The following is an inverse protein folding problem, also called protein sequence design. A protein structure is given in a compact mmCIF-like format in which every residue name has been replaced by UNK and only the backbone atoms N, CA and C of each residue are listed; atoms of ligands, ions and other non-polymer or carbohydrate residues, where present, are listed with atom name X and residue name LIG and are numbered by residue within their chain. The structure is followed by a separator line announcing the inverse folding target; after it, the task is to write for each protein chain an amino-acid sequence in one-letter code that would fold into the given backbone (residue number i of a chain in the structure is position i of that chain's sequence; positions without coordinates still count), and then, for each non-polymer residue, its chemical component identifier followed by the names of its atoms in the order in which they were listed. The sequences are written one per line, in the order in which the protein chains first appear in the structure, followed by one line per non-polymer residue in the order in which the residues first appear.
data_IF_904698110300
#
_entry.id   IF_904698110300
#
_cell.length_a   1.000
_cell.length_b   1.000
_cell.length_c   1.000
_cell.angle_alpha   90.00
_cell.angle_beta   90.00
_cell.angle_gamma   90.00
#
_symmetry.space_group_name_H-M   'P 1'
#
loop_
_entity.id
_entity.type
_entity.pdbx_description
1 polymer ?
#
# COMPACT_ATOMS: atom_id res chain seq x y z
N UNK A 1 18.66 -9.82 -4.74
CA UNK A 1 18.40 -11.65 -5.29
C UNK A 1 17.24 -11.39 -4.83
N UNK A 2 16.52 -12.54 -5.87
CA UNK A 2 14.96 -12.76 -5.43
C UNK A 2 14.73 -14.13 -5.57
N UNK A 3 13.94 -14.29 -5.22
CA UNK A 3 12.85 -15.84 -4.58
C UNK A 3 11.58 -15.53 -5.64
N UNK A 4 11.43 -16.49 -6.16
CA UNK A 4 10.47 -16.82 -7.38
C UNK A 4 9.87 -17.67 -7.15
N UNK A 5 8.37 -18.46 -6.74
CA UNK A 5 7.79 -19.29 -6.98
C UNK A 5 7.23 -19.63 -8.11
N UNK A 6 7.47 -20.91 -8.77
CA UNK A 6 6.74 -20.77 -10.19
C UNK A 6 5.80 -22.09 -9.69
N UNK A 7 4.45 -22.14 -10.70
CA UNK A 7 3.68 -23.13 -10.41
C UNK A 7 2.56 -23.25 -9.18
N UNK A 8 1.46 -22.44 -9.39
CA UNK A 8 0.14 -22.54 -9.80
C UNK A 8 0.04 -23.43 -10.81
N UNK A 9 -0.82 -24.58 -10.97
CA UNK A 9 -0.75 -24.93 -12.67
C UNK A 9 -1.27 -24.17 -13.30
N UNK A 10 -1.71 -22.80 -12.94
CA UNK A 10 -2.50 -22.05 -13.97
C UNK A 10 -2.76 -20.91 -13.80
N UNK A 11 -1.56 -20.13 -12.40
CA UNK A 11 -1.19 -19.24 -11.75
C UNK A 11 -0.22 -18.14 -12.15
N UNK A 12 -0.61 -17.28 -11.41
CA UNK A 12 0.73 -15.93 -11.78
C UNK A 12 1.72 -16.71 -11.16
N UNK A 13 3.07 -16.35 -11.52
CA UNK A 13 4.93 -16.26 -10.39
C UNK A 13 4.36 -15.42 -9.77
N UNK A 14 4.57 -15.59 -8.03
CA UNK A 14 5.01 -14.80 -7.24
C UNK A 14 6.42 -14.82 -7.16
N UNK A 15 6.69 -12.88 -6.67
CA UNK A 15 7.91 -12.73 -7.03
C UNK A 15 8.40 -12.22 -5.77
N UNK A 16 9.17 -12.20 -4.36
CA UNK A 16 9.78 -11.70 -3.38
C UNK A 16 11.53 -11.25 -3.33
N UNK A 17 11.47 -10.17 -3.59
CA UNK A 17 13.05 -9.88 -3.46
C UNK A 17 13.40 -9.77 -1.41
N UNK A 18 14.61 -10.37 -1.41
CA UNK A 18 15.27 -9.83 -0.10
C UNK A 18 15.45 -8.67 0.20
N UNK A 19 15.09 -8.01 1.07
CA UNK A 19 15.45 -7.16 1.87
C UNK A 19 17.09 -6.82 1.53
N UNK A 20 17.33 -5.46 1.39
CA UNK A 20 19.55 -5.83 1.81
C UNK A 20 19.57 -6.41 3.06
N UNK A 21 20.52 -7.05 3.12
CA UNK A 21 21.11 -8.19 4.34
C UNK A 21 20.74 -9.15 4.90
N UNK A 22 19.05 -9.44 4.37
CA UNK A 22 18.92 -10.23 4.16
C UNK A 22 18.73 -11.80 3.67
N UNK A 23 19.72 -11.52 3.22
CA UNK A 23 19.95 -12.74 2.29
C UNK A 23 22.23 -12.61 2.52
N UNK A 24 22.68 -13.62 3.08
CA UNK A 24 23.97 -12.92 3.12
C UNK A 24 24.74 -14.71 2.49
N UNK A 25 26.10 -14.80 1.66
CA UNK A 25 26.96 -15.72 1.88
C UNK A 25 27.84 -15.49 3.44
N UNK A 26 27.82 -16.82 4.00
CA UNK A 26 28.47 -17.26 5.02
C UNK A 26 29.14 -18.67 4.90
N UNK A 27 30.98 -18.37 4.76
CA UNK A 27 31.67 -19.84 4.67
C UNK A 27 31.14 -20.89 3.81
N UNK A 28 30.58 -20.18 2.51
CA UNK A 28 30.45 -20.74 1.07
C UNK A 28 28.55 -21.43 0.94
N UNK A 29 28.39 -21.44 2.36
CA UNK A 29 26.55 -21.72 2.16
C UNK A 29 25.79 -20.40 2.06
N UNK A 30 24.72 -20.39 1.93
CA UNK A 30 23.87 -18.88 1.74
C UNK A 30 22.72 -19.09 2.75
N UNK A 31 22.40 -18.09 3.41
CA UNK A 31 21.85 -17.89 4.52
C UNK A 31 20.82 -16.81 3.97
N UNK A 32 19.32 -16.92 4.08
CA UNK A 32 18.33 -16.15 3.77
C UNK A 32 17.01 -16.27 4.44
N UNK A 33 16.06 -15.26 4.68
CA UNK A 33 14.72 -15.44 4.94
C UNK A 33 13.95 -14.63 4.23
N UNK A 34 12.45 -15.23 3.76
CA UNK A 34 11.21 -14.16 3.12
C UNK A 34 9.91 -14.39 3.85
N UNK A 35 9.42 -13.63 4.15
CA UNK A 35 7.77 -13.93 4.60
C UNK A 35 7.15 -13.14 3.98
N UNK A 36 6.12 -13.88 3.63
CA UNK A 36 5.55 -13.47 2.30
C UNK A 36 4.02 -14.14 2.84
N UNK A 37 2.81 -13.61 2.18
CA UNK A 37 1.19 -13.70 2.65
C UNK A 37 0.45 -13.96 1.13
N UNK A 38 1.53 -14.27 0.38
CA UNK A 38 1.37 -14.36 -1.38
C UNK A 38 1.75 -15.30 -1.36
N UNK A 39 1.23 -16.59 -1.98
CA UNK A 39 2.10 -17.97 -2.60
C UNK A 39 0.91 -18.82 -2.62
N UNK A 40 1.19 -19.56 -3.71
CA UNK A 40 0.34 -20.39 -4.58
C UNK A 40 -0.55 -21.40 -3.51
N UNK A 41 -1.34 -21.40 -2.74
CA UNK A 41 -1.71 -22.45 -1.68
C UNK A 41 -3.11 -23.09 -2.47
N UNK A 42 -3.23 -23.49 -3.38
CA UNK A 42 -3.90 -24.66 -4.29
C UNK A 42 -2.67 -25.50 -4.83
N UNK A 43 -1.45 -25.22 -4.88
CA UNK A 43 -0.23 -26.07 -5.41
C UNK A 43 0.17 -27.17 -4.27
N UNK A 44 -0.05 -28.46 -4.71
CA UNK A 44 1.09 -29.55 -4.28
C UNK A 44 2.21 -29.45 -3.21
N UNK A 45 3.12 -28.45 -4.51
CA UNK A 45 4.27 -28.20 -4.01
C UNK A 45 4.80 -26.73 -4.55
N UNK A 46 5.52 -26.29 -3.05
CA UNK A 46 6.03 -24.92 -3.40
C UNK A 46 7.28 -25.24 -4.43
N UNK A 47 7.83 -24.23 -5.20
CA UNK A 47 9.09 -24.15 -5.82
C UNK A 47 9.76 -22.76 -5.70
N UNK A 48 10.87 -22.69 -5.56
CA UNK A 48 11.70 -21.91 -4.94
C UNK A 48 12.80 -21.34 -6.08
N UNK A 49 13.00 -20.69 -6.83
CA UNK A 49 13.98 -20.21 -8.01
C UNK A 49 14.56 -19.07 -7.19
N UNK A 50 15.88 -19.10 -6.93
CA UNK A 50 16.76 -18.24 -6.52
C UNK A 50 17.79 -17.50 -7.44
N UNK A 51 17.39 -16.28 -7.42
CA UNK A 51 18.04 -14.92 -8.40
C UNK A 51 18.74 -14.21 -8.07
N UNK A 52 20.31 -13.95 -8.66
CA UNK A 52 21.10 -13.10 -8.64
C UNK A 52 21.39 -12.50 -9.70
N UNK A 53 21.42 -11.09 -9.53
CA UNK A 53 22.03 -10.14 -10.71
C UNK A 53 23.54 -9.45 -10.23
N UNK A 54 24.68 -9.86 -11.16
CA UNK A 54 25.60 -9.37 -10.87
C UNK A 54 26.33 -7.61 -10.68
N UNK A 55 25.56 -6.91 -11.62
CA UNK A 55 25.24 -5.66 -11.28
C UNK A 55 24.55 -5.10 -10.20
N UNK A 56 23.91 -5.50 -9.10
CA UNK A 56 22.81 -5.13 -8.44
C UNK A 56 21.54 -4.07 -9.35
N UNK A 57 21.80 -4.22 -10.80
CA UNK A 57 20.71 -4.02 -11.18
C UNK A 57 19.56 -4.30 -11.41
N UNK A 58 18.48 -3.94 -10.39
CA UNK A 58 17.29 -4.65 -10.76
C UNK A 58 16.29 -4.79 -12.32
N UNK A 59 16.31 -4.25 -13.07
CA UNK A 59 16.40 -4.54 -14.86
C UNK A 59 17.52 -5.40 -15.14
N UNK A 60 18.95 -5.56 -14.65
CA UNK A 60 19.44 -6.17 -15.21
C UNK A 60 19.37 -7.86 -15.22
N UNK A 61 20.34 -8.61 -16.30
CA UNK A 61 20.04 -10.28 -16.64
C UNK A 61 20.42 -10.56 -14.87
N UNK A 62 19.45 -11.77 -14.90
CA UNK A 62 18.87 -12.01 -13.64
C UNK A 62 19.85 -13.10 -14.18
N UNK A 63 20.50 -14.36 -13.00
CA UNK A 63 20.71 -15.29 -12.70
C UNK A 63 20.30 -16.29 -12.09
N UNK A 64 19.89 -17.19 -12.40
CA UNK A 64 19.20 -18.78 -11.38
C UNK A 64 20.53 -19.12 -10.41
N UNK A 65 20.80 -19.60 -9.25
CA UNK A 65 21.69 -19.84 -8.95
C UNK A 65 21.44 -21.17 -8.07
N UNK A 66 19.78 -21.12 -7.53
CA UNK A 66 19.63 -22.28 -6.78
C UNK A 66 18.12 -22.27 -7.67
N UNK A 67 17.39 -23.71 -7.61
CA UNK A 67 16.20 -23.94 -7.45
C UNK A 67 15.90 -25.76 -6.76
N UNK A 68 14.89 -25.27 -6.24
CA UNK A 68 14.37 -26.21 -5.50
C UNK A 68 13.06 -26.44 -4.90
N UNK A 69 11.94 -27.54 -4.63
CA UNK A 69 10.69 -27.81 -4.32
C UNK A 69 10.64 -28.28 -2.74
N UNK A 70 9.64 -28.18 -2.60
CA UNK A 70 9.11 -28.58 -1.09
C UNK A 70 7.83 -29.05 -1.22
N UNK A 71 7.22 -29.77 -0.39
CA UNK A 71 5.77 -29.93 -0.38
C UNK A 71 4.74 -28.99 0.35
N UNK A 72 3.91 -28.39 -0.47
CA UNK A 72 3.07 -27.08 0.26
C UNK A 72 3.04 -27.70 1.93
N UNK A 73 3.02 -27.03 3.16
CA UNK A 73 2.68 -27.16 4.22
C UNK A 73 1.34 -27.17 4.37
N UNK A 74 0.30 -25.80 3.99
CA UNK A 74 -0.50 -25.36 3.82
C UNK A 74 -1.65 -26.03 3.01
N UNK A 75 -2.99 -25.30 3.36
CA UNK A 75 -3.47 -25.71 2.12
C UNK A 75 -4.45 -24.68 1.80
N UNK A 76 -5.07 -24.21 0.58
CA UNK A 76 -5.83 -23.66 0.16
C UNK A 76 -7.05 -23.49 1.03
N UNK A 77 -7.26 -22.07 1.51
CA UNK A 77 -8.46 -21.81 2.43
C UNK A 77 -10.10 -22.19 1.56
N UNK A 78 -10.11 -22.29 0.60
CA UNK A 78 -10.80 -22.31 -0.42
C UNK A 78 -12.64 -21.66 -0.05
N UNK A 79 -12.40 -20.36 0.71
CA UNK A 79 -13.71 -19.78 0.74
C UNK A 79 -14.37 -19.90 -0.21
N UNK A 80 -15.84 -19.76 0.10
CA UNK A 80 -16.92 -20.07 -0.95
C UNK A 80 -17.57 -18.76 -1.39
N UNK A 81 -16.44 -17.26 -1.29
CA UNK A 81 -17.12 -16.36 -1.70
C UNK A 81 -17.50 -15.96 -3.21
N UNK A 82 -18.49 -15.65 -3.78
CA UNK A 82 -19.15 -15.04 -5.06
C UNK A 82 -19.13 -13.79 -5.50
N UNK A 83 -18.20 -13.43 -6.66
CA UNK A 83 -17.88 -12.26 -7.05
C UNK A 83 -18.98 -11.84 -7.70
N UNK A 84 -19.42 -10.67 -7.07
CA UNK A 84 -20.50 -9.15 -7.39
C UNK A 84 -20.64 -8.82 -8.78
N UNK A 85 -21.67 -8.50 -9.67
CA UNK A 85 -21.61 -8.32 -11.11
C UNK A 85 -20.63 -6.93 -10.98
N UNK A 86 -19.82 -7.12 -12.35
CA UNK A 86 -19.53 -5.81 -12.67
C UNK A 86 -20.16 -4.48 -13.38
N UNK A 87 -20.43 -3.10 -12.86
CA UNK A 87 -19.88 -2.65 -11.91
C UNK A 87 -20.71 -3.33 -10.99
N UNK A 88 -20.17 -2.98 -9.41
CA UNK A 88 -20.94 -3.54 -8.61
C UNK A 88 -20.73 -1.90 -7.24
N UNK A 89 -22.01 -1.86 -6.74
CA UNK A 89 -22.76 -1.28 -5.94
C UNK A 89 -22.57 -1.11 -4.44
N UNK A 90 -22.15 -0.66 -3.78
CA UNK A 90 -22.26 -1.07 -1.94
C UNK A 90 -22.69 0.41 -2.02
N UNK A 91 -23.74 0.47 -0.78
CA UNK A 91 -24.52 1.44 -0.10
C UNK A 91 -24.21 1.72 1.64
N UNK A 92 -23.53 2.62 1.80
CA UNK A 92 -23.16 2.98 3.42
C UNK A 92 -22.89 4.20 3.80
N UNK A 93 -23.48 4.70 5.09
CA UNK A 93 -23.94 6.13 5.77
C UNK A 93 -24.17 7.13 4.24
N UNK A 94 -25.82 6.45 3.66
CA UNK A 94 -26.40 7.48 2.26
C UNK A 94 -25.28 7.49 1.60
N UNK A 95 -24.48 7.22 1.33
CA UNK A 95 -23.44 6.70 0.25
C UNK A 95 -23.45 6.06 -0.21
N UNK A 96 -22.90 5.76 -2.20
CA UNK A 96 -22.81 4.96 -2.70
C UNK A 96 -21.43 4.39 -3.47
N UNK A 97 -21.18 3.65 -3.06
CA UNK A 97 -19.07 3.15 -3.40
C UNK A 97 -19.27 1.97 -4.82
N UNK A 98 -18.62 2.86 -5.89
CA UNK A 98 -19.17 1.63 -7.05
C UNK A 98 -17.58 1.30 -6.97
N UNK A 99 -17.60 -0.17 -7.36
CA UNK A 99 -16.45 -0.89 -8.00
C UNK A 99 -16.52 -1.48 -9.13
N UNK A 100 -15.72 -0.78 -10.31
CA UNK A 100 -15.79 -1.20 -11.81
C UNK A 100 -15.16 -2.43 -11.42
N UNK A 101 -14.38 -2.95 -13.22
CA UNK A 101 -13.41 -3.88 -13.15
C UNK A 101 -12.25 -4.01 -12.86
N UNK A 102 -12.03 -5.08 -11.61
CA UNK A 102 -10.41 -5.03 -11.15
C UNK A 102 -9.67 -5.99 -12.03
N UNK A 103 -8.62 -5.23 -12.73
CA UNK A 103 -7.27 -5.68 -13.62
C UNK A 103 -6.35 -6.32 -12.86
N UNK A 104 -5.98 -7.42 -13.79
CA UNK A 104 -4.57 -7.81 -13.12
C UNK A 104 -3.56 -7.60 -14.46
N UNK A 105 -2.92 -6.77 -14.47
CA UNK A 105 -2.14 -6.24 -16.12
C UNK A 105 -0.55 -7.30 -15.45
N UNK A 106 -0.29 -8.16 -16.50
CA UNK A 106 1.45 -8.47 -16.88
C UNK A 106 1.84 -7.99 -17.74
N UNK A 107 2.58 -7.25 -17.64
CA UNK A 107 2.81 -6.23 -18.57
C UNK A 107 4.52 -6.59 -18.69
N UNK A 108 4.89 -7.06 -20.01
CA UNK A 108 6.19 -7.69 -20.40
C UNK A 108 7.57 -6.51 -20.73
N UNK A 109 7.74 -5.47 -19.63
CA UNK A 109 8.67 -4.87 -20.22
C UNK A 109 10.36 -5.51 -19.53
N UNK A 110 10.11 -6.56 -19.16
CA UNK A 110 11.25 -7.57 -18.93
C UNK A 110 10.67 -8.79 -19.28
N UNK A 111 10.68 -10.05 -19.77
CA UNK A 111 10.14 -11.34 -19.51
C UNK A 111 11.08 -11.79 -18.02
N UNK A 112 11.90 -11.05 -17.40
CA UNK A 112 12.69 -11.23 -16.02
C UNK A 112 12.32 -9.86 -15.36
N UNK A 113 11.54 -9.24 -15.10
CA UNK A 113 11.01 -8.24 -14.36
C UNK A 113 10.11 -9.01 -13.56
N UNK A 114 10.62 -8.58 -11.94
CA UNK A 114 9.93 -9.23 -10.84
C UNK A 114 8.76 -8.13 -10.40
N UNK A 115 8.82 -7.07 -11.12
CA UNK A 115 7.71 -5.99 -10.84
C UNK A 115 6.84 -5.75 -11.79
N UNK A 116 6.44 -6.82 -12.39
CA UNK A 116 5.67 -6.62 -13.63
C UNK A 116 3.95 -7.42 -13.58
N UNK A 117 3.50 -7.00 -12.76
CA UNK A 117 2.24 -7.08 -12.43
C UNK A 117 2.09 -5.50 -11.90
N UNK A 118 0.74 -5.29 -12.61
CA UNK A 118 -0.15 -3.79 -12.00
C UNK A 118 -1.48 -4.40 -12.15
N UNK A 119 -2.12 -3.74 -11.03
CA UNK A 119 -3.29 -4.01 -10.47
C UNK A 119 -3.86 -2.67 -10.75
N UNK A 120 -5.12 -2.68 -11.18
CA UNK A 120 -6.18 -1.38 -11.48
C UNK A 120 -7.71 -1.71 -10.87
N UNK A 121 -7.73 -1.16 -9.82
CA UNK A 121 -8.79 -0.92 -8.94
C UNK A 121 -9.74 0.51 -9.35
N UNK A 122 -10.52 0.32 -9.84
CA UNK A 122 -11.35 2.00 -10.36
C UNK A 122 -12.65 1.86 -9.21
N UNK A 123 -12.46 2.74 -8.34
CA UNK A 123 -13.96 3.22 -7.53
C UNK A 123 -14.18 4.42 -7.64
N UNK A 124 -15.50 4.95 -7.63
CA UNK A 124 -16.40 6.04 -7.84
C UNK A 124 -16.91 5.99 -5.99
N UNK A 125 -17.60 7.40 -5.58
CA UNK A 125 -18.11 7.77 -4.76
C UNK A 125 -19.33 8.64 -5.17
N UNK A 126 -20.44 8.13 -4.47
CA UNK A 126 -21.81 8.89 -5.34
C UNK A 126 -23.02 9.39 -3.96
N UNK A 127 -22.61 10.86 -3.48
CA UNK A 127 -23.61 11.39 -2.48
C UNK A 127 -24.67 11.66 -2.72
N UNK A 128 -26.42 11.66 -2.30
CA UNK A 128 -27.34 11.64 -3.34
C UNK A 128 -27.55 11.74 -4.46
N UNK A 129 -26.71 11.34 -5.11
CA UNK A 129 -27.14 10.59 -6.57
C UNK A 129 -25.66 12.11 -7.57
N UNK A 130 -24.25 12.91 -7.27
CA UNK A 130 -23.93 13.46 -7.17
C UNK A 130 -22.53 12.62 -6.94
N UNK A 131 -21.69 12.98 -8.09
CA UNK A 131 -20.25 12.21 -7.69
C UNK A 131 -19.55 13.01 -6.82
N UNK A 132 -18.72 12.44 -5.83
CA UNK A 132 -17.91 13.22 -5.23
C UNK A 132 -16.14 12.78 -5.78
N UNK A 133 -16.12 13.94 -6.52
CA UNK A 133 -14.57 13.96 -7.10
C UNK A 133 -13.24 13.43 -6.25
N UNK A 134 -13.39 14.59 -4.68
CA UNK A 134 -12.83 14.48 -3.33
C UNK A 134 -12.90 13.19 -2.97
N UNK A 135 -13.17 12.15 -3.23
CA UNK A 135 -12.91 10.99 -2.43
C UNK A 135 -12.04 9.84 -3.13
N UNK A 136 -11.25 9.31 -2.33
CA UNK A 136 -10.41 8.05 -2.26
C UNK A 136 -10.82 6.75 -1.73
N UNK A 137 -10.32 6.00 -1.85
CA UNK A 137 -10.02 4.74 -0.82
C UNK A 137 -8.89 4.82 -0.46
N UNK A 138 -8.38 4.98 0.66
CA UNK A 138 -6.78 5.32 0.83
C UNK A 138 -6.65 4.16 2.15
N UNK A 139 -7.41 2.82 2.74
CA UNK A 139 -6.68 1.91 2.87
C UNK A 139 -7.61 0.93 1.96
N UNK A 140 -6.65 -0.23 1.73
CA UNK A 140 -6.84 -1.55 1.12
C UNK A 140 -6.75 -2.40 1.93
N UNK A 141 -7.65 -3.74 2.35
CA UNK A 141 -6.76 -4.64 2.74
C UNK A 141 -7.58 -5.75 1.37
N UNK A 142 -6.90 -6.47 0.87
CA UNK A 142 -7.21 -7.41 -0.21
C UNK A 142 -6.71 -8.89 0.24
N UNK A 143 -7.51 -10.01 0.01
CA UNK A 143 -7.78 -11.28 0.24
C UNK A 143 -8.11 -12.10 -0.74
N UNK A 144 -7.73 -12.84 -1.46
CA UNK A 144 -8.01 -14.07 -2.34
C UNK A 144 -9.02 -14.84 -1.81
N UNK A 145 -9.46 -15.97 -2.45
CA UNK A 145 -10.49 -16.69 -2.15
C UNK A 145 -9.54 -18.38 -1.29
N UNK A 146 -8.16 -18.14 -1.75
CA UNK A 146 -7.13 -19.20 -1.56
C UNK A 146 -6.99 -19.10 0.28
N UNK A 147 -6.97 -17.69 0.86
CA UNK A 147 -6.57 -17.34 1.89
C UNK A 147 -4.95 -16.52 1.56
N UNK A 148 -4.52 -16.22 0.71
CA UNK A 148 -3.69 -15.28 0.90
C UNK A 148 -3.97 -13.71 1.08
N UNK A 149 -3.19 -12.55 1.31
CA UNK A 149 -3.76 -11.37 1.30
C UNK A 149 -2.64 -10.37 1.13
N UNK A 150 -3.05 -9.16 1.05
CA UNK A 150 -2.15 -8.46 0.59
C UNK A 150 -2.43 -6.67 1.28
N UNK A 151 -1.36 -6.32 2.36
CA UNK A 151 -2.39 -4.87 2.73
C UNK A 151 -1.65 -3.79 1.69
N UNK A 152 -0.86 -4.01 0.76
CA UNK A 152 -0.29 -2.50 -0.29
C UNK A 152 -0.86 -3.68 -1.35
N UNK A 153 -2.02 -3.16 -1.65
CA UNK A 153 -3.12 -3.51 -3.18
C UNK A 153 -1.94 -2.44 -4.63
N UNK A 154 -1.14 -1.23 -3.72
CA UNK A 154 -0.33 -0.13 -4.86
C UNK A 154 0.82 -0.97 -5.28
N UNK A 155 1.56 -1.95 -5.02
CA UNK A 155 2.43 -2.89 -5.17
C UNK A 155 2.77 -3.19 -6.59
N UNK A 156 3.41 -3.39 -7.28
CA UNK A 156 4.25 -4.98 -8.21
C UNK A 156 4.10 -6.05 -7.76
N UNK A 157 3.09 -7.08 -6.91
CA UNK A 157 2.70 -8.17 -6.83
C UNK A 157 1.40 -8.12 -6.44
N UNK A 158 0.26 -8.79 -7.30
CA UNK A 158 -0.96 -9.14 -7.19
C UNK A 158 -1.11 -10.19 -6.48
N UNK A 159 -2.57 -10.84 -5.90
CA UNK A 159 -3.05 -11.85 -5.55
C UNK A 159 -2.97 -12.65 -6.89
N UNK A 160 -3.13 -14.39 -6.61
CA UNK A 160 -3.94 -14.86 -8.02
C UNK A 160 -5.14 -14.17 -8.38
N UNK A 161 -5.62 -14.01 -9.53
CA UNK A 161 -6.58 -13.28 -9.90
C UNK A 161 -7.38 -14.55 -10.93
N UNK A 162 -6.82 -15.72 -10.21
CA UNK A 162 -8.40 -16.88 -10.46
C UNK A 162 -9.05 -16.87 -9.28
N UNK A 163 -8.58 -16.33 -8.50
CA UNK A 163 -10.09 -16.80 -7.04
C UNK A 163 -10.49 -15.04 -6.80
N UNK A 164 -11.57 -15.47 -6.61
CA UNK A 164 -12.33 -14.08 -6.43
C UNK A 164 -11.80 -13.25 -4.99
N UNK A 165 -11.32 -12.05 -5.02
CA UNK A 165 -11.25 -10.78 -4.15
C UNK A 165 -12.25 -10.65 -3.20
N UNK A 166 -11.82 -10.11 -1.85
CA UNK A 166 -12.07 -9.51 -1.08
C UNK A 166 -11.51 -8.34 -1.45
N UNK A 167 -12.51 -7.43 -1.29
CA UNK A 167 -11.33 -6.10 -1.21
C UNK A 167 -12.19 -5.17 0.09
N UNK A 168 -11.48 -5.05 1.38
CA UNK A 168 -11.83 -4.23 2.28
C UNK A 168 -11.40 -2.88 2.47
N UNK A 169 -11.93 -1.68 1.92
CA UNK A 169 -11.65 -0.60 1.60
C UNK A 169 -12.87 0.74 2.73
N UNK A 170 -11.40 1.73 2.80
CA UNK A 170 -11.90 2.17 4.05
C UNK A 170 -11.91 3.60 2.41
N UNK A 171 -12.89 4.46 2.60
CA UNK A 171 -13.17 5.58 1.66
C UNK A 171 -13.29 6.79 2.66
N UNK A 172 -12.27 7.92 1.91
CA UNK A 172 -12.06 9.14 2.97
C UNK A 172 -11.94 10.12 1.84
N UNK A 173 -12.73 11.88 1.95
CA UNK A 173 -11.91 12.93 1.43
C UNK A 173 -11.08 12.80 1.37
N UNK A 174 -10.08 12.99 0.30
CA UNK A 174 -8.18 13.77 -0.09
C UNK A 174 -8.56 15.14 -0.27
N UNK A 175 -9.65 16.06 -0.42
CA UNK A 175 -9.81 17.39 -0.51
C UNK A 175 -10.76 17.93 0.19
N UNK A 176 -11.11 19.36 -0.21
CA UNK A 176 -12.11 19.78 0.73
C UNK A 176 -12.56 19.83 1.68
N UNK A 177 -11.81 19.13 2.62
CA UNK A 177 -12.27 19.04 4.24
C UNK A 177 -13.12 19.40 4.79
N UNK A 178 -14.20 19.21 5.70
CA UNK A 178 -14.99 20.00 6.18
C UNK A 178 -14.63 20.99 7.58
N UNK A 179 -15.39 22.30 7.06
CA UNK A 179 -15.09 23.15 8.05
C UNK A 179 -14.62 22.45 9.45
N UNK A 180 -13.69 22.90 10.15
CA UNK A 180 -13.43 22.70 12.01
C UNK A 180 -12.83 21.31 12.02
N UNK A 181 -12.78 20.72 10.76
CA UNK A 181 -11.87 19.00 10.89
C UNK A 181 -10.13 19.06 10.51
N UNK A 182 -10.10 20.12 9.69
CA UNK A 182 -8.54 20.45 9.86
C UNK A 182 -8.12 21.77 10.33
N UNK A 183 -6.49 20.89 10.91
CA UNK A 183 -5.84 22.44 11.74
C UNK A 183 -4.48 22.39 11.55
N UNK A 184 -3.44 23.72 11.85
CA UNK A 184 -2.73 23.90 11.59
C UNK A 184 -1.66 24.00 12.90
N UNK A 185 -0.71 23.39 13.27
CA UNK A 185 0.05 23.60 14.29
C UNK A 185 1.26 23.70 14.56
N UNK A 186 1.57 24.41 15.31
CA UNK A 186 3.40 24.87 15.63
C UNK A 186 3.86 23.51 15.76
N UNK A 187 4.73 23.12 15.63
CA UNK A 187 5.68 22.15 15.86
C UNK A 187 6.67 22.97 17.11
N UNK A 188 6.61 21.82 18.31
CA UNK A 188 7.34 22.56 19.59
C UNK A 188 8.44 22.19 19.47
N UNK A 189 9.45 22.35 20.45
CA UNK A 189 10.84 22.05 20.94
C UNK A 189 10.89 20.54 19.97
N UNK A 190 12.44 20.45 19.47
CA UNK A 190 12.42 19.07 18.60
C UNK A 190 12.61 17.80 19.88
N UNK A 191 11.91 16.93 19.45
CA UNK A 191 12.41 16.05 20.45
C UNK A 191 10.98 15.80 21.45
N UNK A 192 10.22 16.58 20.86
CA UNK A 192 8.88 16.81 21.98
C UNK A 192 7.48 16.11 20.96
N UNK A 193 6.38 15.96 22.29
CA UNK A 193 5.19 15.18 22.34
C UNK A 193 4.48 16.00 22.76
N UNK A 194 3.33 16.38 21.94
CA UNK A 194 1.95 17.43 22.53
C UNK A 194 0.37 16.91 21.90
N UNK A 195 -0.11 16.87 22.75
CA UNK A 195 -1.49 16.78 22.33
C UNK A 195 -2.38 17.95 22.11
N UNK A 196 -3.02 18.10 21.09
CA UNK A 196 -4.35 18.94 20.32
C UNK A 196 -5.63 18.58 20.55
N UNK A 197 -6.37 19.04 20.21
CA UNK A 197 -7.70 18.32 20.45
C UNK A 197 -8.52 19.17 18.89
N UNK A 198 -8.91 18.14 17.90
CA UNK A 198 -9.71 18.41 16.72
C UNK A 198 -11.40 17.86 16.98
N UNK A 199 -11.97 18.53 16.35
CA UNK A 199 -13.47 17.87 16.45
C UNK A 199 -13.83 17.13 18.07
N UNK A 200 -13.04 17.18 18.96
CA UNK A 200 -13.35 17.23 20.60
C UNK A 200 -12.33 15.41 20.43
N UNK A 201 -11.52 15.18 19.61
CA UNK A 201 -10.53 14.04 19.77
C UNK A 201 -9.27 14.55 19.69
N UNK A 202 -8.53 13.97 21.02
CA UNK A 202 -7.69 14.21 21.12
C UNK A 202 -6.27 13.62 19.86
N UNK A 203 -5.54 14.48 19.50
CA UNK A 203 -4.43 13.97 18.32
C UNK A 203 -3.37 14.14 18.45
N UNK A 204 -2.62 12.74 19.35
CA UNK A 204 -0.97 13.39 19.93
C UNK A 204 0.12 13.01 18.48
N UNK A 205 0.60 14.16 18.74
CA UNK A 205 1.83 14.70 17.42
C UNK A 205 3.53 14.83 18.27
N UNK A 206 4.22 14.04 17.96
CA UNK A 206 5.59 14.06 18.15
C UNK A 206 6.34 14.12 16.94
N UNK A 207 7.38 15.10 16.79
CA UNK A 207 8.57 15.12 15.98
C UNK A 207 10.00 14.68 16.86
N UNK A 208 10.34 14.26 15.91
CA UNK A 208 11.98 13.44 16.74
C UNK A 208 12.99 14.64 16.02
N UNK A 209 12.56 15.81 15.90
CA UNK A 209 13.33 16.80 15.90
C UNK A 209 14.74 17.04 14.15
N UNK A 210 14.63 15.47 13.70
CA UNK A 210 15.20 15.44 12.61
C UNK A 210 14.40 15.65 11.45
N UNK A 211 13.70 14.42 11.15
CA UNK A 211 13.12 14.31 9.78
C UNK A 211 11.95 13.82 9.41
N UNK A 212 11.15 13.15 10.87
CA UNK A 212 10.01 12.45 11.50
C UNK A 212 9.24 13.12 11.72
N UNK A 213 7.40 13.98 11.28
CA UNK A 213 7.04 13.97 12.23
C UNK A 213 5.07 12.68 11.85
N UNK A 214 5.06 11.87 13.29
CA UNK A 214 4.23 11.21 13.70
C UNK A 214 2.72 11.59 14.29
N UNK A 215 1.78 11.63 14.30
CA UNK A 215 0.48 11.79 14.45
C UNK A 215 -0.08 10.68 14.63
N UNK A 216 -1.21 10.41 15.77
CA UNK A 216 -1.70 9.47 16.55
C UNK A 216 -3.11 10.06 17.32
N UNK A 217 -4.39 9.72 16.80
CA UNK A 217 -5.79 9.88 17.10
C UNK A 217 -5.81 8.76 18.04
N UNK A 218 -5.60 8.31 19.21
CA UNK A 218 -6.52 7.02 20.40
C UNK A 218 -8.02 7.48 20.09
N UNK A 219 -8.93 6.52 19.49
CA UNK A 219 -9.80 6.60 18.89
C UNK A 219 -9.93 5.03 18.74
N UNK A 220 -11.45 4.89 18.79
CA UNK A 220 -12.10 3.72 18.42
C UNK A 220 -13.41 3.83 17.46
N UNK A 221 -13.46 4.92 17.09
CA UNK A 221 -14.10 6.09 15.94
C UNK A 221 -13.89 5.10 14.64
N UNK A 222 -14.37 4.00 14.38
CA UNK A 222 -14.17 3.68 12.35
C UNK A 222 -14.88 4.22 11.69
N UNK A 223 -15.50 5.53 12.26
CA UNK A 223 -16.52 6.51 11.41
C UNK A 223 -15.02 7.77 11.14
N UNK A 224 -14.29 7.44 11.95
CA UNK A 224 -13.36 8.67 11.20
C UNK A 224 -11.48 8.42 10.89
N UNK A 225 -10.81 9.13 10.59
CA UNK A 225 -9.75 9.03 9.83
C UNK A 225 -9.18 10.25 10.01
N UNK A 226 -7.46 9.99 10.14
CA UNK A 226 -5.95 10.75 10.56
C UNK A 226 -5.42 11.34 9.52
N UNK A 227 -5.64 12.46 8.48
CA UNK A 227 -4.71 12.31 7.40
C UNK A 227 -3.89 13.83 7.54
N UNK A 228 -2.30 13.02 7.27
CA UNK A 228 -1.70 14.36 7.28
C UNK A 228 -2.04 15.29 5.57
N UNK A 229 -2.07 16.88 5.49
CA UNK A 229 -1.96 17.54 4.75
C UNK A 229 -0.74 18.21 4.17
N UNK A 230 -0.21 18.89 4.78
CA UNK A 230 1.02 19.44 4.78
C UNK A 230 1.90 20.28 5.99
N UNK A 231 3.11 19.57 5.64
CA UNK A 231 3.76 21.03 6.44
C UNK A 231 4.83 21.77 6.17
N UNK A 232 5.30 23.01 6.57
CA UNK A 232 5.79 24.40 6.38
C UNK A 232 6.93 24.45 6.87
N UNK A 233 8.07 24.87 6.33
CA UNK A 233 9.06 25.87 7.11
C UNK A 233 8.83 26.97 8.08
N UNK A 234 9.66 27.52 8.61
CA UNK A 234 9.88 28.70 9.14
C UNK A 234 10.03 30.04 8.97
N UNK A 235 10.07 29.66 7.55
CA UNK A 235 9.83 30.53 6.19
C UNK A 235 8.19 30.57 5.65
N UNK A 236 7.41 29.39 6.48
CA UNK A 236 5.83 29.08 5.74
C UNK A 236 6.16 28.46 4.54
N UNK A 237 7.33 28.20 3.70
CA UNK A 237 7.29 27.49 2.84
C UNK A 237 6.76 25.77 2.67
N UNK A 238 5.92 25.63 2.02
CA UNK A 238 5.86 24.35 1.93
C UNK A 238 6.48 23.16 1.76
N UNK A 239 6.50 22.03 2.62
CA UNK A 239 7.41 21.00 2.72
C UNK A 239 7.14 19.79 1.72
N UNK A 240 7.50 19.09 1.00
CA UNK A 240 7.74 17.87 -0.47
C UNK A 240 8.33 16.88 1.04
N UNK A 241 7.77 16.22 1.21
CA UNK A 241 8.01 14.74 1.83
C UNK A 241 8.49 13.66 0.80
N UNK A 242 9.80 12.37 1.11
CA UNK A 242 10.29 11.61 0.39
C UNK A 242 9.37 9.78 0.92
N UNK A 243 9.28 10.30 1.95
CA UNK A 243 8.65 8.94 2.75
C UNK A 243 7.46 9.40 3.66
N UNK A 244 6.23 8.33 3.26
CA UNK A 244 5.32 8.54 4.82
C UNK A 244 4.68 6.91 4.51
N UNK A 245 3.63 7.01 5.59
CA UNK A 245 3.02 5.58 5.82
C UNK A 245 2.43 6.13 7.18
N UNK A 246 1.08 5.13 7.16
CA UNK A 246 0.22 5.47 8.15
C UNK A 246 -0.80 4.32 7.87
N UNK A 247 -1.42 4.68 8.95
CA UNK A 247 -3.54 3.89 9.13
C UNK A 247 -4.27 4.77 8.91
N UNK A 248 -5.52 4.28 9.57
CA UNK A 248 -6.83 5.22 9.79
C UNK A 248 -6.43 6.13 11.01
N UNK A 249 -6.01 5.94 12.17
CA UNK A 249 -6.46 6.42 13.04
C UNK A 249 -4.56 7.27 12.98
N UNK A 250 -3.47 6.83 12.41
CA UNK A 250 -2.30 7.56 12.49
C UNK A 250 -1.27 7.99 11.02
N UNK A 251 -0.41 9.15 10.85
CA UNK A 251 0.40 9.35 10.26
C UNK A 251 1.60 9.12 10.05
N UNK A 252 2.31 8.95 9.62
CA UNK A 252 3.99 8.99 9.61
C UNK A 252 4.78 9.64 8.45
N UNK A 253 4.98 10.97 8.64
CA UNK A 253 5.78 11.63 7.48
C UNK A 253 6.59 12.08 7.70
N UNK A 254 8.13 12.20 6.68
CA UNK A 254 9.33 12.29 6.88
C UNK A 254 10.25 12.78 5.53
N UNK A 255 11.50 12.88 6.09
CA UNK A 255 12.38 13.20 4.87
C UNK A 255 12.01 14.73 4.32
N UNK A 256 11.82 15.50 4.76
CA UNK A 256 11.14 16.36 3.99
C UNK A 256 12.19 17.29 3.37
N UNK A 257 11.80 18.15 2.18
CA UNK A 257 12.62 18.86 1.39
C UNK A 257 11.73 19.65 1.05
N UNK A 258 12.56 20.99 0.63
CA UNK A 258 11.81 22.01 0.09
C UNK A 258 12.54 22.54 -1.11
N UNK A 259 11.73 23.37 -2.34
CA UNK A 259 12.13 23.49 -3.66
C UNK A 259 12.70 25.18 -3.35
N UNK A 260 13.82 25.45 -3.86
CA UNK A 260 13.98 26.78 -3.63
C UNK A 260 15.10 27.10 -4.82
N UNK A 261 14.42 28.10 -5.71
CA UNK A 261 15.24 28.70 -6.82
C UNK A 261 15.34 28.07 -8.04
N UNK A 262 14.35 26.78 -7.46
CA UNK A 262 14.53 25.83 -8.93
C UNK A 262 15.40 24.64 -8.20
N UNK A 263 15.95 24.57 -6.79
CA UNK A 263 16.82 23.64 -6.39
C UNK A 263 16.60 23.16 -5.52
N UNK A 264 16.35 21.54 -5.31
CA UNK A 264 16.06 20.56 -4.21
C UNK A 264 16.78 20.81 -2.94
N UNK A 265 16.44 21.03 -1.60
CA UNK A 265 17.16 21.15 -0.52
C UNK A 265 16.63 20.09 0.14
N UNK A 266 18.08 19.27 0.81
CA UNK A 266 17.43 17.74 1.64
C UNK A 266 18.38 17.91 3.15
N UNK A 267 17.62 17.91 3.91
CA UNK A 267 18.31 17.81 5.38
C UNK A 267 18.80 18.43 6.32
N UNK A 268 18.75 19.89 5.50
CA UNK A 268 18.50 21.32 6.92
C UNK A 268 17.01 21.97 6.60
N UNK A 269 16.53 21.50 5.68
CA UNK A 269 15.31 21.33 5.60
C UNK A 269 14.22 20.83 7.49
N UNK A 270 13.68 21.44 7.87
CA UNK A 270 13.07 21.67 9.36
C UNK A 270 11.38 21.97 9.44
N UNK A 271 10.65 21.12 9.59
CA UNK A 271 9.22 21.59 9.67
C UNK A 271 8.78 22.42 10.62
N UNK A 272 8.44 23.41 11.09
CA UNK A 272 8.01 24.54 11.94
C UNK A 272 6.33 23.83 12.05
N UNK A 273 5.36 23.58 10.96
CA UNK A 273 4.02 23.39 11.42
C UNK A 273 3.78 22.45 10.63
N UNK A 274 2.85 21.28 11.12
CA UNK A 274 2.05 20.67 10.51
C UNK A 274 0.67 20.84 10.11
N UNK A 275 0.10 20.52 9.28
CA UNK A 275 -1.44 20.63 8.75
C UNK A 275 -2.05 19.65 8.65
N UNK A 276 -3.24 19.15 9.67
CA UNK A 276 -3.53 17.57 9.24
C UNK A 276 -5.05 17.73 9.58
N UNK A 277 -6.02 16.83 8.66
CA UNK A 277 -7.37 17.41 9.28
C UNK A 277 -8.08 15.67 9.76
N UNK A 278 -8.95 15.70 10.53
CA UNK A 278 -9.88 14.70 11.01
C UNK A 278 -11.15 14.67 9.78
N UNK A 279 -10.73 13.41 9.30
CA UNK A 279 -12.33 13.11 8.24
C UNK A 279 -13.08 11.84 8.52
N UNK A 280 -14.11 12.58 7.87
CA UNK A 280 -14.86 11.01 8.12
C UNK A 280 -14.02 9.90 7.30
N UNK A 281 -14.59 8.54 7.56
CA UNK A 281 -14.51 7.27 7.15
C UNK A 281 -15.61 6.43 6.78
N UNK A 282 -15.61 6.50 5.33
CA UNK A 282 -16.63 5.07 5.40
C UNK A 282 -16.11 3.75 4.51
N UNK A 283 -16.40 2.53 5.07
CA UNK A 283 -16.04 0.86 5.36
C UNK A 283 -16.65 0.42 4.44
N UNK A 284 -16.03 -0.31 3.32
CA UNK A 284 -16.86 -0.73 2.52
C UNK A 284 -16.43 -2.62 1.70
N UNK A 285 -16.68 -3.39 1.61
CA UNK A 285 -16.40 -4.73 1.44
C UNK A 285 -16.94 -4.82 0.20
N UNK A 286 -16.20 -5.21 -1.15
CA UNK A 286 -16.47 -5.69 -2.18
C UNK A 286 -16.12 -7.09 -2.69
N UNK A 287 -16.43 -7.90 -3.24
CA UNK A 287 -16.07 -9.40 -4.05
C UNK A 287 -15.80 -8.98 -5.43
N UNK A 288 -14.56 -9.54 -5.82
CA UNK A 288 -14.42 -9.16 -7.26
C UNK A 288 -13.66 -10.24 -7.87
N UNK A 289 -14.13 -11.00 -8.90
CA UNK A 289 -13.47 -11.85 -9.98
C UNK A 289 -12.63 -10.38 -10.47
N UNK A 290 -11.10 -10.53 -10.30
CA UNK A 290 -10.07 -10.07 -11.13
C UNK A 290 -9.96 -10.42 -12.58
N UNK A 291 -9.90 -9.26 -13.61
CA UNK A 291 -9.54 -10.17 -14.62
C UNK A 291 -8.09 -10.14 -15.44
N UNK A 292 -7.65 -10.85 -15.76
CA UNK A 292 -6.21 -10.97 -15.88
C UNK A 292 -6.04 -10.47 -17.35
N UNK A 293 -4.88 -9.36 -17.66
CA UNK A 293 -4.55 -8.96 -19.05
C UNK A 293 -3.38 -9.08 -19.12
N UNK A 294 -3.12 -10.11 -20.32
CA UNK A 294 -1.77 -10.64 -20.58
C UNK A 294 -1.48 -9.30 -21.93
N UNK A 295 -0.59 -8.49 -21.83
CA UNK A 295 -0.21 -7.90 -23.05
C UNK A 295 0.58 -8.95 -24.18
N UNK A 296 0.19 -9.24 -24.78
CA UNK A 296 0.94 -9.99 -25.85
C UNK A 296 2.31 -9.27 -26.47
N UNK A 297 3.53 -9.63 -26.27
CA UNK A 297 4.83 -8.96 -26.35
C UNK A 297 4.47 -8.98 -27.82
N UNK A 298 4.55 -7.62 -28.74
CA UNK A 298 4.44 -8.04 -30.25
C UNK A 298 6.01 -8.06 -30.69
#
# INVERSE_FOLDING_TARGET
MCIRDRRGKEGIEYVEEFSPNQFKEDSGDYYGYISTSIFPRDSKWLWFRIEKSETNNPYGPWQTVAEFKTANPTRSANHTWAASPVPTTNTADGMNFVLGEVTVEIRPYTPRDIWNHVVTVPTQVFESGVLLTNWSAMHFQIQDASGNWNPLLQSHRSLDPRFVWKLEMDFEPDSDFPDGSMVTVNLPKRSSTFTTNVMNVPVTISWDGNDRIDASMPTNRPDLGLRYISATDDQGENLLQSSGGGGQYAFLEGYFMAQRGGVLHMGDVKPATVTFAIVPNVHTTFYAQPKLVVEKVK
#
